data_IF_155225518661
#
_entry.id   IF_155225518661
#
_cell.length_a   1.000
_cell.length_b   1.000
_cell.length_c   1.000
_cell.angle_alpha   90.00
_cell.angle_beta   90.00
_cell.angle_gamma   90.00
#
_symmetry.space_group_name_H-M   'P 1'
#
loop_
_entity.id
_entity.type
_entity.pdbx_description
1 polymer ?
#
# COMPACT_ATOMS: atom_id res chain seq x y z
N UNK A 1 -6.87 3.35 24.27
CA UNK A 1 -8.68 3.42 23.84
C UNK A 1 -8.54 4.11 22.57
N UNK A 2 -8.28 4.58 21.35
CA UNK A 2 -8.98 4.74 20.23
C UNK A 2 -9.13 3.34 19.43
N UNK A 3 -7.57 2.22 19.84
CA UNK A 3 -8.16 1.27 18.61
C UNK A 3 -9.31 0.27 19.18
N UNK A 4 -9.09 0.24 20.61
CA UNK A 4 -10.21 -0.25 21.61
C UNK A 4 -11.49 0.22 21.06
N UNK A 5 -11.67 1.24 20.77
CA UNK A 5 -12.89 1.99 20.46
C UNK A 5 -13.48 1.79 18.86
N UNK A 6 -12.25 1.62 17.96
CA UNK A 6 -12.93 0.93 16.73
C UNK A 6 -13.00 -0.13 16.40
N UNK A 7 -12.46 -0.99 17.62
CA UNK A 7 -13.16 -2.44 17.70
C UNK A 7 -14.11 -2.91 18.19
N UNK A 8 -14.49 -2.25 18.90
CA UNK A 8 -15.81 -2.60 19.89
C UNK A 8 -16.39 -1.95 18.59
N UNK A 9 -16.33 -0.87 17.83
CA UNK A 9 -17.75 -0.33 17.35
C UNK A 9 -17.88 -1.08 16.34
N UNK A 10 -17.01 -1.61 15.65
CA UNK A 10 -16.54 -2.99 14.50
C UNK A 10 -17.47 -3.81 14.89
N UNK A 11 -17.40 -4.70 16.36
CA UNK A 11 -18.25 -6.04 16.74
C UNK A 11 -18.87 -5.49 16.74
N UNK A 12 -20.18 -3.93 17.02
CA UNK A 12 -21.50 -4.10 17.49
C UNK A 12 -21.60 -3.58 16.62
N UNK A 13 -21.13 -3.34 15.13
CA UNK A 13 -21.84 -3.21 13.66
C UNK A 13 -22.55 -4.52 12.82
N UNK A 14 -21.15 -5.50 13.18
CA UNK A 14 -21.21 -6.60 13.19
C UNK A 14 -22.09 -7.69 13.59
N UNK A 15 -22.25 -7.43 15.42
CA UNK A 15 -23.35 -7.70 15.74
C UNK A 15 -24.98 -7.47 15.58
N UNK A 16 -24.96 -6.16 15.04
CA UNK A 16 -26.09 -5.70 14.73
C UNK A 16 -26.64 -6.48 13.65
N UNK A 17 -25.46 -6.88 12.75
CA UNK A 17 -25.74 -7.14 11.13
C UNK A 17 -26.60 -8.72 11.26
N UNK A 18 -25.69 -9.29 12.53
CA UNK A 18 -25.94 -10.50 12.38
C UNK A 18 -27.53 -10.62 12.93
N UNK A 19 -27.83 -9.74 14.22
CA UNK A 19 -29.51 -9.67 14.79
C UNK A 19 -30.02 -9.58 13.94
N UNK A 20 -30.00 -8.53 13.10
CA UNK A 20 -31.10 -8.24 11.87
C UNK A 20 -31.20 -9.49 10.91
N UNK A 21 -30.15 -10.34 10.70
CA UNK A 21 -30.85 -11.81 9.88
C UNK A 21 -31.09 -12.67 10.37
N UNK A 22 -30.92 -12.56 12.03
CA UNK A 22 -31.73 -13.80 12.70
C UNK A 22 -33.00 -13.06 12.41
N UNK A 23 -33.10 -12.19 13.01
CA UNK A 23 -34.80 -11.88 13.08
C UNK A 23 -35.38 -11.36 11.90
N UNK A 24 -34.96 -11.78 10.84
CA UNK A 24 -35.54 -11.45 9.32
C UNK A 24 -35.57 -13.10 8.98
N UNK A 25 -34.97 -13.87 9.59
CA UNK A 25 -35.84 -15.28 9.68
C UNK A 25 -36.97 -15.49 10.60
N UNK A 26 -37.11 -15.07 11.42
CA UNK A 26 -38.15 -15.27 12.73
C UNK A 26 -38.97 -14.35 11.81
N UNK A 27 -39.39 -13.49 11.43
CA UNK A 27 -40.37 -12.39 10.94
C UNK A 27 -40.77 -12.59 9.20
N UNK A 28 -40.00 -13.49 8.53
CA UNK A 28 -40.05 -13.91 7.43
C UNK A 28 -39.64 -12.67 6.30
N UNK A 29 -39.31 -11.56 7.29
CA UNK A 29 -38.83 -10.10 6.38
C UNK A 29 -37.41 -10.50 5.76
N UNK A 30 -37.25 -10.56 4.24
CA UNK A 30 -36.32 -10.40 3.15
C UNK A 30 -35.72 -8.83 3.21
N UNK A 31 -36.15 -7.83 3.51
CA UNK A 31 -35.31 -6.55 3.76
C UNK A 31 -34.58 -6.30 5.13
N UNK A 32 -34.39 -7.55 6.27
CA UNK A 32 -33.83 -7.59 6.78
C UNK A 32 -32.74 -8.38 7.10
N UNK A 33 -32.87 -9.34 5.68
CA UNK A 33 -31.85 -9.91 5.90
C UNK A 33 -30.83 -9.51 4.94
N UNK A 34 -31.17 -8.52 3.65
CA UNK A 34 -30.56 -8.01 2.70
C UNK A 34 -30.01 -6.80 3.81
N UNK A 35 -30.47 -6.05 4.63
CA UNK A 35 -29.87 -5.14 5.33
C UNK A 35 -29.09 -5.35 6.52
N UNK A 36 -29.40 -6.78 7.28
CA UNK A 36 -28.31 -6.68 8.13
C UNK A 36 -26.82 -7.57 7.29
N UNK A 37 -27.34 -8.25 6.08
CA UNK A 37 -25.97 -8.63 5.43
C UNK A 37 -25.42 -7.33 5.05
N UNK A 38 -25.33 -6.20 4.58
CA UNK A 38 -24.81 -5.29 3.91
C UNK A 38 -23.98 -4.49 5.20
N UNK A 39 -25.24 -4.70 6.72
CA UNK A 39 -24.46 -3.53 7.88
C UNK A 39 -23.37 -4.69 8.36
N UNK A 40 -23.20 -6.24 7.91
CA UNK A 40 -22.12 -7.15 8.26
C UNK A 40 -21.02 -6.80 7.70
N UNK A 41 -21.28 -6.69 6.48
CA UNK A 41 -20.13 -6.80 5.63
C UNK A 41 -19.52 -5.46 5.53
N UNK A 42 -20.18 -4.30 5.48
CA UNK A 42 -20.02 -2.71 5.65
C UNK A 42 -19.21 -2.62 7.33
N UNK A 43 -19.30 -3.38 8.28
CA UNK A 43 -19.11 -3.05 9.65
C UNK A 43 -17.21 -4.05 9.70
N UNK A 44 -17.81 -5.12 9.07
CA UNK A 44 -16.09 -5.78 8.84
C UNK A 44 -15.44 -5.37 8.24
N UNK A 45 -16.03 -5.09 6.82
CA UNK A 45 -14.56 -3.72 6.01
C UNK A 45 -14.44 -2.99 6.41
N UNK A 46 -15.37 -1.55 7.46
CA UNK A 46 -14.49 -0.51 7.61
C UNK A 46 -13.97 -0.81 8.90
N UNK A 47 -13.91 -1.51 9.89
CA UNK A 47 -13.19 -2.31 10.67
C UNK A 47 -11.92 -2.53 10.54
N UNK A 48 -11.47 -3.51 9.13
CA UNK A 48 -10.74 -3.58 8.75
C UNK A 48 -9.62 -3.00 8.91
N UNK A 49 -10.45 -1.79 7.52
CA UNK A 49 -9.60 -0.25 7.09
C UNK A 49 -9.71 0.60 8.10
N UNK A 50 -10.10 0.94 9.18
CA UNK A 50 -9.78 1.63 9.98
C UNK A 50 -9.09 1.02 11.15
N UNK A 51 -9.01 0.04 11.28
CA UNK A 51 -7.62 -0.33 11.92
C UNK A 51 -6.12 -0.59 11.02
N UNK A 52 -6.43 -0.57 9.88
CA UNK A 52 -5.09 -0.94 8.74
C UNK A 52 -4.55 1.02 8.68
N UNK A 53 -5.71 1.76 8.97
CA UNK A 53 -5.14 3.25 8.84
C UNK A 53 -4.42 3.08 10.28
N UNK A 54 -5.33 2.93 11.56
CA UNK A 54 -4.51 3.24 12.60
C UNK A 54 -3.72 2.53 12.93
N UNK A 55 -3.12 1.43 12.44
CA UNK A 55 -1.81 1.30 12.60
C UNK A 55 -0.40 1.37 11.62
N UNK A 56 -1.05 1.52 10.53
CA UNK A 56 -0.31 2.62 9.51
C UNK A 56 0.20 3.46 9.20
N UNK A 57 -0.86 4.71 9.95
CA UNK A 57 -0.65 5.96 9.54
C UNK A 57 0.56 6.83 10.89
N UNK A 58 1.30 6.28 11.70
CA UNK A 58 2.57 7.15 12.31
C UNK A 58 2.23 8.25 12.50
N UNK A 59 3.23 8.96 12.62
CA UNK A 59 3.57 10.78 12.90
C UNK A 59 3.38 11.06 11.42
N UNK A 60 3.89 10.57 10.08
CA UNK A 60 3.60 10.90 8.67
C UNK A 60 3.71 9.64 7.92
N UNK A 61 3.13 9.54 7.11
CA UNK A 61 2.57 8.05 6.25
C UNK A 61 4.10 8.14 5.09
N UNK A 62 4.49 6.88 5.87
CA UNK A 62 5.81 6.34 4.72
C UNK A 62 5.14 5.76 3.36
N UNK A 63 6.18 5.53 2.46
CA UNK A 63 5.24 5.53 1.29
C UNK A 63 5.23 3.62 1.04
N UNK A 64 6.02 3.13 1.95
CA UNK A 64 5.48 1.88 2.38
C UNK A 64 4.28 1.84 3.01
N UNK A 65 4.07 2.51 3.66
CA UNK A 65 2.76 2.54 4.72
C UNK A 65 1.52 2.59 3.48
N UNK A 66 1.78 3.85 3.08
CA UNK A 66 0.50 3.74 2.04
C UNK A 66 0.44 3.00 0.56
N UNK A 67 1.54 2.41 0.42
CA UNK A 67 1.48 1.33 -0.46
C UNK A 67 0.50 0.06 0.07
N UNK A 68 0.59 -0.49 1.38
CA UNK A 68 0.49 -1.54 2.50
C UNK A 68 -1.36 -1.36 2.19
N UNK A 69 -1.79 0.26 2.71
CA UNK A 69 -2.63 0.52 3.25
C UNK A 69 -3.47 0.44 1.34
N UNK A 70 -3.45 1.10 0.71
CA UNK A 70 -3.64 0.47 -0.71
C UNK A 70 -3.95 -0.73 -1.32
N UNK A 71 -3.06 -1.55 -0.56
CA UNK A 71 -3.37 -2.50 -1.54
C UNK A 71 -4.44 -3.67 -0.21
N UNK A 72 -4.03 -3.20 1.50
CA UNK A 72 -5.02 -3.80 2.61
C UNK A 72 -6.55 -3.14 1.19
N UNK A 73 -6.73 -2.25 1.29
CA UNK A 73 -8.41 -1.48 0.76
C UNK A 73 -8.49 -2.12 -0.40
N UNK A 74 -7.56 -2.31 -1.50
CA UNK A 74 -7.99 -2.91 -2.53
C UNK A 74 -8.87 -4.38 -2.39
N UNK A 75 -8.00 -5.41 -1.63
CA UNK A 75 -7.99 -6.34 -1.15
C UNK A 75 -9.12 -6.83 -0.44
N UNK A 76 -9.73 -5.74 0.70
CA UNK A 76 -10.69 -5.68 1.64
C UNK A 76 -11.75 -5.55 0.80
N UNK A 77 -11.86 -4.46 -0.14
CA UNK A 77 -13.60 -3.70 -1.18
C UNK A 77 -13.47 -5.04 -1.83
N UNK A 78 -12.52 -5.51 -2.75
CA UNK A 78 -12.47 -6.19 -3.82
C UNK A 78 -13.74 -7.89 -3.07
N UNK A 79 -12.62 -7.80 -2.20
CA UNK A 79 -12.98 -9.26 -1.20
C UNK A 79 -15.23 -9.17 -0.90
N UNK A 80 -15.76 -7.50 -0.31
CA UNK A 80 -16.74 -7.50 0.01
C UNK A 80 -17.28 -7.74 -1.72
N UNK A 81 -17.05 -7.20 -2.77
CA UNK A 81 -17.77 -7.20 -4.04
C UNK A 81 -17.66 -8.56 -4.68
N UNK A 82 -17.13 -9.54 -4.26
CA UNK A 82 -16.57 -11.24 -4.86
C UNK A 82 -17.53 -11.76 -3.67
N UNK A 83 -17.91 -11.43 -2.33
CA UNK A 83 -18.74 -12.18 -1.40
C UNK A 83 -19.93 -11.95 -1.88
N UNK A 84 -20.75 -10.27 -2.38
CA UNK A 84 -21.70 -9.89 -2.77
C UNK A 84 -22.24 -10.64 -4.27
N UNK A 85 -21.20 -10.85 -5.10
CA UNK A 85 -21.25 -11.63 -6.32
C UNK A 85 -21.78 -13.16 -6.28
N UNK A 86 -21.11 -13.38 -5.41
CA UNK A 86 -21.07 -15.11 -4.82
C UNK A 86 -22.18 -15.62 -4.61
N UNK A 87 -22.74 -14.34 -3.63
CA UNK A 87 -24.13 -14.49 -3.09
C UNK A 87 -25.51 -14.50 -4.08
N UNK A 88 -25.32 -13.72 -4.85
CA UNK A 88 -26.52 -13.52 -6.14
C UNK A 88 -26.25 -14.40 -6.75
N UNK A 89 -24.96 -15.00 -7.31
CA UNK A 89 -25.40 -16.37 -7.84
C UNK A 89 -25.34 -17.47 -7.19
N UNK A 90 -25.50 -17.91 -5.94
CA UNK A 90 -25.90 -19.24 -5.09
C UNK A 90 -27.31 -19.12 -5.07
N UNK A 91 -27.88 -17.60 -4.86
CA UNK A 91 -29.51 -16.87 -5.01
C UNK A 91 -29.81 -17.37 -6.33
N UNK A 92 -29.35 -17.32 -7.47
CA UNK A 92 -29.73 -17.10 -8.38
C UNK A 92 -30.48 -18.24 -8.93
N UNK A 93 -29.43 -19.69 -8.31
CA UNK A 93 -29.09 -20.78 -8.52
C UNK A 93 -30.14 -21.26 -8.12
N UNK A 94 -30.31 -21.41 -6.67
CA UNK A 94 -31.06 -21.70 -5.87
C UNK A 94 -32.92 -21.42 -6.35
N UNK A 95 -33.25 -20.41 -7.76
CA UNK A 95 -34.34 -20.39 -8.06
C UNK A 95 -34.14 -20.19 -9.20
N UNK A 96 -33.62 -21.00 -9.75
CA UNK A 96 -33.46 -21.20 -11.25
C UNK A 96 -33.17 -21.03 -12.37
N UNK A 97 -32.89 -19.69 -11.56
CA UNK A 97 -32.45 -17.83 -12.99
C UNK A 97 -30.94 -17.81 -13.49
N UNK A 98 -31.44 -18.58 -14.86
CA UNK A 98 -30.26 -18.44 -15.48
C UNK A 98 -29.36 -17.14 -15.61
N UNK A 99 -30.38 -16.10 -15.98
CA UNK A 99 -30.13 -14.61 -16.11
C UNK A 99 -29.43 -14.18 -14.87
N UNK A 100 -29.83 -14.89 -13.12
CA UNK A 100 -29.22 -14.08 -12.26
C UNK A 100 -27.92 -14.60 -12.04
N UNK A 101 -27.69 -16.08 -12.47
CA UNK A 101 -26.22 -16.76 -12.20
C UNK A 101 -25.11 -15.96 -13.29
N UNK A 102 -25.64 -15.68 -14.44
CA UNK A 102 -24.65 -15.03 -15.79
C UNK A 102 -24.35 -13.60 -14.69
N UNK A 103 -25.03 -13.07 -14.27
CA UNK A 103 -25.18 -11.46 -13.74
C UNK A 103 -24.32 -12.09 -12.50
N UNK A 104 -24.68 -12.63 -12.02
CA UNK A 104 -23.42 -12.99 -10.42
C UNK A 104 -22.49 -12.98 -10.85
N UNK A 105 -22.08 -14.25 -12.15
CA UNK A 105 -20.69 -14.51 -12.28
C UNK A 105 -20.25 -13.45 -12.87
N UNK A 106 -20.47 -12.37 -13.63
CA UNK A 106 -20.14 -11.70 -14.27
C UNK A 106 -19.62 -10.69 -13.60
N UNK A 107 -20.04 -10.63 -12.42
CA UNK A 107 -19.75 -9.39 -11.10
C UNK A 107 -18.95 -9.56 -10.81
N UNK A 108 -18.80 -11.37 -10.14
CA UNK A 108 -17.24 -11.39 -9.60
C UNK A 108 -16.02 -11.67 -10.42
N UNK A 109 -16.21 -12.15 -11.98
CA UNK A 109 -15.25 -11.47 -12.87
C UNK A 109 -15.06 -10.15 -12.71
N UNK A 110 -15.57 -9.05 -13.28
CA UNK A 110 -15.91 -7.73 -12.94
C UNK A 110 -14.68 -7.54 -11.29
N UNK A 111 -15.03 -7.88 -10.29
CA UNK A 111 -14.45 -7.31 -9.37
C UNK A 111 -13.34 -7.79 -8.72
N UNK A 112 -12.90 -9.36 -9.19
CA UNK A 112 -11.50 -9.70 -9.28
C UNK A 112 -10.43 -8.86 -10.16
N UNK A 113 -11.39 -8.77 -11.30
CA UNK A 113 -10.34 -7.78 -12.74
C UNK A 113 -9.71 -6.68 -12.06
N UNK A 114 -10.49 -5.90 -11.95
CA UNK A 114 -10.66 -4.56 -10.92
C UNK A 114 -9.46 -4.52 -9.97
N UNK A 115 -10.11 -5.17 -8.86
CA UNK A 115 -8.92 -5.53 -7.46
C UNK A 115 -7.61 -5.50 -8.27
N UNK A 116 -7.44 -6.83 -9.14
CA UNK A 116 -6.40 -7.51 -9.53
C UNK A 116 -5.27 -6.08 -10.32
N UNK A 117 -5.97 -5.19 -11.16
CA UNK A 117 -5.52 -4.34 -11.54
C UNK A 117 -4.78 -2.76 -10.70
N UNK A 118 -5.87 -2.90 -9.72
CA UNK A 118 -5.40 -1.90 -8.64
C UNK A 118 -4.20 -2.62 -7.87
N UNK A 119 -3.95 -3.75 -7.14
CA UNK A 119 -2.83 -4.10 -6.56
C UNK A 119 -1.37 -4.08 -7.69
N UNK A 120 -1.79 -4.33 -8.74
CA UNK A 120 -1.04 -4.39 -10.05
C UNK A 120 -0.55 -2.98 -10.12
N UNK A 121 -1.40 -2.15 -10.25
CA UNK A 121 -0.61 -0.70 -9.89
C UNK A 121 -0.01 -0.42 -8.79
N UNK A 122 -0.62 -0.86 -7.87
CA UNK A 122 -0.09 -0.30 -6.66
C UNK A 122 1.52 -1.11 -6.32
N UNK A 123 1.72 -2.45 -6.89
CA UNK A 123 2.93 -2.81 -6.36
C UNK A 123 3.95 -2.56 -7.28
N UNK A 124 3.78 -1.58 -8.09
CA UNK A 124 4.52 -0.73 -8.92
C UNK A 124 5.31 0.62 -7.93
N UNK A 125 4.28 1.05 -7.17
CA UNK A 125 4.74 2.46 -6.12
C UNK A 125 5.92 2.39 -5.39
N UNK A 126 6.58 1.30 -5.13
CA UNK A 126 8.05 0.96 -4.18
C UNK A 126 8.91 0.41 -5.16
N UNK A 127 8.85 0.46 -7.14
CA UNK A 127 9.64 -0.55 -7.39
C UNK A 127 10.79 0.52 -8.28
N UNK A 128 10.93 2.06 -7.17
CA UNK A 128 12.09 2.79 -7.84
C UNK A 128 12.87 4.17 -7.18
N UNK A 129 13.11 4.79 -7.47
CA UNK A 129 13.68 6.17 -6.12
C UNK A 129 12.83 6.47 -5.62
N UNK A 130 12.08 6.48 -4.80
CA UNK A 130 11.08 6.87 -4.01
C UNK A 130 11.71 8.27 -3.27
N UNK A 131 11.11 9.37 -2.74
CA UNK A 131 11.72 10.35 -2.38
C UNK A 131 12.39 9.90 -1.05
N UNK A 132 11.38 8.80 0.10
CA UNK A 132 12.13 8.10 1.18
C UNK A 132 13.47 7.53 1.30
N UNK A 133 13.53 7.17 -0.16
CA UNK A 133 14.67 6.23 -0.12
C UNK A 133 16.28 7.12 -0.98
N UNK A 134 15.89 8.36 -1.77
CA UNK A 134 16.62 9.63 -1.80
C UNK A 134 17.00 9.79 -0.22
N UNK A 135 16.23 10.30 0.29
CA UNK A 135 16.47 11.05 1.66
C UNK A 135 17.28 9.99 2.29
N UNK A 136 17.08 8.39 2.89
CA UNK A 136 17.82 7.55 3.09
C UNK A 136 19.49 7.81 2.37
N UNK A 137 19.79 7.98 1.26
CA UNK A 137 21.05 7.83 1.00
C UNK A 137 21.50 9.47 1.01
N UNK A 138 20.46 9.95 1.04
CA UNK A 138 21.43 11.39 1.70
C UNK A 138 21.67 11.77 3.12
N UNK A 139 20.80 10.87 4.04
CA UNK A 139 21.37 10.81 5.38
C UNK A 139 22.21 10.07 5.39
N UNK A 140 22.51 8.78 4.69
CA UNK A 140 23.94 7.99 4.50
C UNK A 140 25.40 8.72 4.06
N UNK A 141 24.69 9.43 3.22
CA UNK A 141 26.12 10.57 2.86
C UNK A 141 26.38 11.33 3.70
N UNK A 142 25.53 11.73 4.55
CA UNK A 142 25.75 13.52 5.48
C UNK A 142 26.35 12.35 6.67
N UNK A 143 25.82 11.26 7.45
CA UNK A 143 26.96 10.73 8.36
C UNK A 143 28.09 9.70 7.57
N UNK A 144 28.69 9.76 6.51
CA UNK A 144 29.99 9.65 6.29
C UNK A 144 31.15 10.94 6.35
N UNK A 145 30.92 12.16 6.15
CA UNK A 145 31.19 13.12 6.41
C UNK A 145 31.79 13.29 8.07
N UNK A 146 30.98 12.30 8.72
CA UNK A 146 31.27 12.59 10.53
C UNK A 146 32.92 11.45 10.31
N UNK A 147 33.14 10.48 9.48
CA UNK A 147 34.36 9.87 8.96
C UNK A 147 35.14 10.44 8.12
N UNK A 148 35.29 11.27 7.91
CA UNK A 148 36.53 12.20 6.92
C UNK A 148 35.87 12.16 5.37
N UNK A 149 34.94 11.56 4.95
CA UNK A 149 34.64 11.84 3.19
C UNK A 149 33.61 12.82 3.99
N UNK A 150 34.27 14.60 3.16
CA UNK A 150 33.23 15.54 2.77
C UNK A 150 32.69 15.16 1.55
N UNK A 151 31.52 14.57 0.97
CA UNK A 151 31.08 14.62 -0.13
C UNK A 151 29.60 15.83 -0.54
N UNK A 152 29.72 16.33 -1.41
CA UNK A 152 28.56 17.12 -1.57
C UNK A 152 26.97 16.04 -1.95
N UNK A 153 26.55 15.68 -0.94
CA UNK A 153 25.69 15.16 -0.85
C UNK A 153 24.39 14.76 -1.93
N UNK A 154 23.42 16.21 -2.33
CA UNK A 154 22.71 16.37 -3.77
C UNK A 154 23.57 16.12 -4.76
N UNK A 155 24.67 15.98 -5.06
CA UNK A 155 25.50 15.58 -6.02
C UNK A 155 25.63 14.12 -5.80
N UNK A 156 25.87 13.53 -4.87
CA UNK A 156 25.95 11.88 -4.55
C UNK A 156 24.70 11.36 -4.53
N UNK A 157 23.70 11.71 -4.12
CA UNK A 157 21.82 11.28 -4.49
C UNK A 157 22.22 11.40 -6.06
N UNK A 158 22.59 12.54 -7.04
CA UNK A 158 21.84 12.00 -8.26
C UNK A 158 22.77 11.06 -8.74
N UNK A 159 23.95 11.06 -8.75
CA UNK A 159 25.16 9.72 -9.66
C UNK A 159 24.79 8.56 -9.41
N UNK A 160 23.93 8.41 -7.56
CA UNK A 160 23.55 7.20 -7.44
C UNK A 160 22.57 6.59 -7.94
N UNK A 161 21.81 7.87 -8.48
CA UNK A 161 20.46 7.72 -9.60
C UNK A 161 20.67 7.46 -10.32
N UNK A 162 21.74 7.45 -11.29
CA UNK A 162 21.92 7.65 -12.51
C UNK A 162 22.81 6.15 -12.24
N UNK A 163 24.16 6.05 -11.96
CA UNK A 163 24.31 4.68 -11.96
C UNK A 163 23.34 3.70 -11.59
N UNK A 164 22.81 3.58 -10.79
CA UNK A 164 21.71 2.72 -10.07
C UNK A 164 20.47 2.70 -10.32
N UNK A 165 19.92 1.65 -11.61
CA UNK A 165 18.69 1.65 -11.96
C UNK A 165 17.31 1.65 -10.76
N UNK A 166 18.00 0.77 -9.86
CA UNK A 166 17.10 0.63 -8.49
C UNK A 166 17.59 0.99 -7.54
N UNK A 167 17.19 0.95 -6.09
CA UNK A 167 17.89 1.13 -5.10
C UNK A 167 18.44 -0.71 -4.14
N UNK A 168 17.90 -1.20 -4.64
CA UNK A 168 18.15 -2.92 -3.97
C UNK A 168 19.52 -2.83 -5.12
N UNK A 169 19.77 -2.73 -6.40
CA UNK A 169 20.93 -2.78 -6.81
C UNK A 169 22.27 -2.28 -6.58
N UNK A 170 21.64 -0.53 -5.68
CA UNK A 170 22.47 0.12 -4.98
C UNK A 170 22.97 -0.61 -3.93
N UNK A 171 21.80 -0.81 -2.64
CA UNK A 171 22.18 -1.62 -1.29
C UNK A 171 22.94 -2.57 -1.47
N UNK A 172 22.79 -3.45 -2.63
CA UNK A 172 23.36 -4.59 -2.96
C UNK A 172 25.16 -4.17 -3.24
N UNK A 173 25.34 -3.50 -3.86
CA UNK A 173 26.50 -2.68 -4.42
C UNK A 173 27.13 -2.36 -2.85
N UNK A 174 26.42 -1.63 -2.06
CA UNK A 174 27.63 -1.00 -1.15
C UNK A 174 27.40 -2.05 0.26
N UNK A 175 26.36 -3.17 0.37
CA UNK A 175 26.54 -4.72 1.35
C UNK A 175 27.61 -5.30 0.78
N UNK A 176 27.96 -5.54 -0.35
CA UNK A 176 28.64 -6.12 -0.89
C UNK A 176 30.46 -6.14 -1.02
N UNK A 177 30.86 -6.17 0.42
CA UNK A 177 32.09 -5.95 0.74
C UNK A 177 33.46 -6.37 0.08
N UNK A 178 32.77 -7.85 -1.07
CA UNK A 178 33.81 -8.58 -1.23
C UNK A 178 34.23 -8.22 -2.48
N UNK A 179 33.31 -7.63 -3.44
CA UNK A 179 33.54 -7.34 -4.57
C UNK A 179 34.37 -5.58 -5.02
N UNK A 180 34.56 -4.93 -4.01
CA UNK A 180 34.90 -3.83 -4.45
C UNK A 180 34.60 -2.88 -4.89
N UNK A 181 33.11 -2.78 -5.23
CA UNK A 181 32.80 -2.16 -5.83
C UNK A 181 31.98 -0.45 -4.92
N UNK A 182 32.00 -0.97 -3.82
CA UNK A 182 31.33 0.11 -2.37
C UNK A 182 32.88 1.50 -3.04
N UNK A 183 34.25 0.60 -2.84
CA UNK A 183 35.22 1.23 -2.76
C UNK A 183 35.31 2.20 -4.20
N UNK A 184 35.50 1.40 -4.90
CA UNK A 184 35.64 2.12 -6.95
C UNK A 184 34.43 2.86 -6.72
N UNK A 185 32.66 2.82 -6.85
CA UNK A 185 32.19 3.91 -6.66
C UNK A 185 32.51 5.19 -5.25
N UNK A 186 32.57 5.04 -4.26
CA UNK A 186 33.04 5.63 -3.36
C UNK A 186 34.39 6.71 -4.03
N UNK A 187 35.10 6.44 -4.50
CA UNK A 187 36.66 6.48 -4.99
C UNK A 187 36.01 7.76 -5.91
N UNK A 188 35.15 7.31 -6.85
CA UNK A 188 34.89 7.96 -7.97
C UNK A 188 33.97 9.38 -7.61
N UNK A 189 33.18 9.44 -6.51
CA UNK A 189 32.14 10.06 -5.65
C UNK A 189 33.43 11.30 -5.18
N UNK A 190 34.74 10.63 -4.81
CA UNK A 190 35.77 11.85 -4.32
C UNK A 190 35.76 12.65 -4.92
N UNK A 191 35.87 12.42 -6.28
CA UNK A 191 36.67 12.86 -7.81
C UNK A 191 35.15 14.05 -8.42
N UNK A 192 34.11 12.91 -8.80
CA UNK A 192 32.99 14.12 -9.02
C UNK A 192 32.05 14.84 -8.51
N UNK A 193 31.96 14.30 -7.01
CA UNK A 193 31.43 15.41 -5.75
C UNK A 193 31.78 15.70 -4.65
N UNK A 194 32.93 16.50 -5.25
CA UNK A 194 33.62 17.29 -4.04
C UNK A 194 32.81 18.28 -3.25
N UNK A 195 33.04 18.31 -1.86
CA UNK A 195 32.80 18.85 -1.09
C UNK A 195 33.03 20.42 -0.90
N UNK A 196 32.04 21.71 -1.09
CA UNK A 196 32.86 22.98 -1.43
C UNK A 196 32.58 23.69 -3.20
N UNK A 197 32.38 22.40 -4.04
CA UNK A 197 32.49 22.94 -5.18
C UNK A 197 30.89 23.96 -5.36
N UNK A 198 30.68 24.01 -6.66
CA UNK A 198 29.41 25.07 -6.81
C UNK A 198 28.26 24.47 -6.25
N UNK A 199 27.40 24.99 -5.28
CA UNK A 199 26.19 24.34 -4.53
C UNK A 199 25.54 23.93 -5.47
N UNK A 200 25.05 22.71 -5.70
CA UNK A 200 24.03 21.98 -6.14
C UNK A 200 22.46 22.40 -5.59
N UNK A 201 22.04 22.59 -6.10
CA UNK A 201 20.81 23.05 -6.09
C UNK A 201 19.25 22.26 -5.64
N UNK A 202 19.21 21.56 -4.42
CA UNK A 202 18.34 20.64 -3.86
C UNK A 202 17.32 20.56 -4.73
N UNK A 203 16.73 21.46 -5.48
CA UNK A 203 15.79 21.41 -6.38
C UNK A 203 15.79 20.38 -7.43
N UNK A 204 17.04 20.11 -7.63
CA UNK A 204 17.76 19.25 -8.63
C UNK A 204 17.69 17.88 -8.57
N UNK A 205 17.25 16.91 -7.22
CA UNK A 205 16.70 16.03 -6.80
C UNK A 205 15.53 15.73 -7.23
N UNK A 206 14.94 15.55 -8.36
CA UNK A 206 13.44 14.81 -8.84
C UNK A 206 12.58 14.18 -7.97
N UNK A 207 11.80 15.24 -6.85
CA UNK A 207 10.93 15.14 -6.00
C UNK A 207 9.97 13.83 -6.83
N UNK A 208 9.47 13.00 -7.05
CA UNK A 208 8.68 12.28 -7.86
C UNK A 208 7.69 11.55 -6.54
N UNK A 209 7.48 13.08 -6.15
CA UNK A 209 5.69 13.05 -5.36
C UNK A 209 4.46 11.58 -6.20
N UNK A 210 4.57 10.69 -5.88
CA UNK A 210 3.61 10.01 -6.62
C UNK A 210 2.15 10.25 -6.06
N UNK A 211 1.31 10.92 -6.99
CA UNK A 211 -0.43 11.21 -6.53
C UNK A 211 -0.65 10.22 -5.37
N UNK A 212 -1.63 11.20 -4.94
CA UNK A 212 -2.35 10.56 -3.68
C UNK A 212 -3.64 9.74 -4.24
#
# INVERSE_FOLDING_TARGET
>A
MKLLAILLLSIAGMYLGYKLRKSSKDSNNERFEIYGGLTFLIALTGGILATALFLLKGESWTIANKMMFRLISFAVIGLMFVLVGVRLTARAKREGNKLGQIAGLTWVLVACFASGLMITRTNKMNDGWTTERQAQVMSACEGMADQGNSFNCPCYVREVMSAFKNPIDYNKAMEDESSGKKATFIAKMEEDCPCGGASFDESEVESIDLPF
#
